data_IF_078464113454
#
_entry.id   IF_078464113454
#
_cell.length_a   1.000
_cell.length_b   1.000
_cell.length_c   1.000
_cell.angle_alpha   90.00
_cell.angle_beta   90.00
_cell.angle_gamma   90.00
#
_symmetry.space_group_name_H-M   'P 1'
#
loop_
_entity.id
_entity.type
_entity.pdbx_description
1 polymer ?
#
# COMPACT_ATOMS: atom_id res chain seq x y z
N UNK A 1 60.18 9.21 -7.83
CA UNK A 1 59.22 10.58 -7.61
C UNK A 1 57.94 10.11 -8.58
N UNK A 2 56.72 9.85 -8.71
CA UNK A 2 55.56 10.03 -9.25
C UNK A 2 54.66 10.50 -8.43
N UNK A 3 54.01 11.48 -9.00
CA UNK A 3 52.89 12.17 -8.09
C UNK A 3 51.56 12.26 -7.90
N UNK A 4 51.20 12.46 -6.76
CA UNK A 4 50.21 12.69 -6.07
C UNK A 4 49.26 13.44 -6.38
N UNK A 5 49.23 14.37 -7.51
CA UNK A 5 48.64 15.45 -7.72
C UNK A 5 47.06 15.10 -7.93
N UNK A 6 46.72 15.01 -6.56
CA UNK A 6 44.89 14.62 -7.13
C UNK A 6 44.37 15.83 -8.00
N UNK A 7 43.93 14.55 -8.71
CA UNK A 7 42.90 15.33 -9.74
C UNK A 7 41.83 16.31 -9.79
N UNK A 8 41.65 17.84 -10.02
CA UNK A 8 40.57 18.13 -9.84
C UNK A 8 39.57 17.74 -10.37
N UNK A 9 38.28 17.31 -10.38
CA UNK A 9 37.11 16.96 -11.02
C UNK A 9 36.87 18.48 -11.67
N UNK A 10 36.67 17.96 -13.01
CA UNK A 10 36.25 18.84 -14.06
C UNK A 10 34.64 19.33 -13.75
N UNK A 11 34.83 20.77 -13.88
CA UNK A 11 33.00 21.44 -13.08
C UNK A 11 31.58 20.62 -14.24
N UNK A 12 32.26 20.07 -15.06
CA UNK A 12 31.52 19.45 -15.75
C UNK A 12 30.91 18.02 -15.36
N UNK A 13 31.68 17.36 -14.94
CA UNK A 13 31.94 16.23 -14.11
C UNK A 13 31.21 16.39 -12.38
N UNK A 14 31.32 17.52 -11.89
CA UNK A 14 30.89 18.39 -10.52
C UNK A 14 29.10 18.15 -11.25
N UNK A 15 28.91 19.01 -12.40
CA UNK A 15 27.47 19.34 -12.29
C UNK A 15 26.38 18.12 -12.61
N UNK A 16 27.00 17.20 -13.51
CA UNK A 16 26.64 15.64 -13.67
C UNK A 16 26.22 15.18 -12.65
N UNK A 17 27.34 15.21 -11.67
CA UNK A 17 27.17 14.88 -10.55
C UNK A 17 25.91 15.04 -9.36
N UNK A 18 25.74 16.58 -8.99
CA UNK A 18 25.04 17.38 -8.46
C UNK A 18 23.84 16.89 -9.43
N UNK A 19 23.59 17.11 -10.40
CA UNK A 19 22.24 16.69 -11.09
C UNK A 19 21.54 15.59 -10.59
N UNK A 20 22.47 14.20 -10.81
CA UNK A 20 22.46 12.90 -10.49
C UNK A 20 21.75 12.85 -9.16
N UNK A 21 22.61 13.31 -8.15
CA UNK A 21 21.93 13.46 -6.92
C UNK A 21 20.61 14.15 -6.57
N UNK A 22 20.19 15.24 -7.19
CA UNK A 22 19.07 16.06 -7.39
C UNK A 22 17.64 15.28 -8.04
N UNK A 23 18.23 13.89 -9.01
CA UNK A 23 17.41 13.30 -9.91
C UNK A 23 17.20 11.92 -9.27
N UNK A 24 18.30 11.91 -8.34
CA UNK A 24 18.16 10.61 -7.95
C UNK A 24 16.71 10.81 -6.81
N UNK A 25 15.62 9.34 -7.63
CA UNK A 25 13.95 9.44 -6.88
C UNK A 25 14.01 9.03 -5.82
N UNK A 26 13.60 9.69 -4.65
CA UNK A 26 13.48 8.52 -3.47
C UNK A 26 12.65 7.37 -3.71
N UNK A 27 12.81 6.35 -2.69
CA UNK A 27 12.45 5.33 -2.68
C UNK A 27 11.13 5.25 -2.10
N UNK A 28 9.89 5.55 -3.49
CA UNK A 28 8.65 5.88 -2.72
C UNK A 28 8.51 4.39 -2.13
N UNK A 29 8.35 4.35 -1.23
CA UNK A 29 7.52 2.90 -0.67
C UNK A 29 6.11 3.53 -0.28
N UNK A 30 4.93 2.94 -0.74
CA UNK A 30 3.39 3.39 -0.71
C UNK A 30 3.07 2.55 0.45
N UNK A 31 3.12 2.86 1.42
CA UNK A 31 2.40 1.67 2.30
C UNK A 31 0.72 1.67 2.25
N UNK A 32 0.64 0.47 1.89
CA UNK A 32 -0.56 0.03 1.58
C UNK A 32 -1.19 -1.10 2.91
N UNK A 33 -1.92 -0.54 3.42
CA UNK A 33 -3.07 -0.74 4.76
C UNK A 33 -4.45 -1.11 4.49
N UNK A 34 -5.31 -1.98 5.03
CA UNK A 34 -6.42 -2.03 5.36
C UNK A 34 -7.26 -2.91 5.84
N UNK A 35 -8.83 -3.39 5.24
CA UNK A 35 -9.37 -4.27 6.05
C UNK A 35 -10.25 -4.41 5.21
N UNK A 36 -10.44 -6.01 4.40
CA UNK A 36 -11.53 -6.79 3.71
C UNK A 36 -12.32 -7.97 4.38
N UNK A 37 -13.82 -7.71 3.91
CA UNK A 37 -14.92 -8.63 4.64
C UNK A 37 -15.17 -8.64 3.51
N UNK A 38 -15.58 -10.18 3.12
CA UNK A 38 -16.19 -10.58 1.66
C UNK A 38 -16.38 -11.91 1.62
N UNK A 39 -17.74 -12.72 0.94
CA UNK A 39 -17.66 -14.66 0.74
C UNK A 39 -19.21 -14.72 0.08
N UNK A 40 -18.86 -15.73 -0.26
CA UNK A 40 -20.03 -16.54 -0.83
C UNK A 40 -21.02 -16.48 -0.47
N UNK A 41 -22.53 -15.97 -0.86
CA UNK A 41 -23.69 -15.80 -0.65
C UNK A 41 -24.41 -17.06 -0.68
N UNK A 42 -23.86 -18.07 -0.09
CA UNK A 42 -24.93 -19.81 0.25
C UNK A 42 -26.37 -19.10 1.37
N UNK A 43 -27.09 -19.76 0.56
CA UNK A 43 -28.42 -20.13 1.70
C UNK A 43 -28.60 -21.53 1.34
N UNK A 44 -29.44 -22.10 2.29
CA UNK A 44 -30.18 -23.14 1.89
C UNK A 44 -31.42 -23.57 1.34
N UNK A 45 -32.00 -22.27 1.16
CA UNK A 45 -33.31 -21.64 0.30
C UNK A 45 -33.08 -21.46 -1.21
N UNK A 46 -33.41 -22.15 -2.33
CA UNK A 46 -33.22 -22.09 -3.09
C UNK A 46 -33.56 -20.46 -3.55
N UNK A 47 -32.52 -19.87 -4.60
CA UNK A 47 -33.30 -18.52 -4.96
C UNK A 47 -33.23 -17.52 -4.07
N UNK A 48 -32.67 -17.46 -2.48
CA UNK A 48 -32.52 -16.77 -1.70
C UNK A 48 -30.93 -16.22 -1.68
N UNK A 49 -30.71 -14.90 -1.01
CA UNK A 49 -29.43 -14.39 -0.63
C UNK A 49 -29.21 -14.65 0.94
N UNK A 50 -27.93 -14.78 0.96
CA UNK A 50 -27.35 -15.34 2.28
C UNK A 50 -28.38 -14.34 3.42
N UNK A 51 -28.60 -14.63 4.56
CA UNK A 51 -29.53 -14.30 5.57
C UNK A 51 -28.60 -13.78 6.86
N UNK A 52 -28.49 -12.75 7.60
CA UNK A 52 -27.51 -12.75 8.55
C UNK A 52 -28.84 -12.16 10.11
N UNK A 53 -28.19 -12.88 11.06
CA UNK A 53 -29.27 -12.66 12.58
C UNK A 53 -28.73 -11.61 13.60
N UNK A 54 -29.49 -11.02 14.29
CA UNK A 54 -28.76 -10.16 15.40
C UNK A 54 -29.43 -9.98 16.43
N UNK A 55 -29.70 -9.85 17.20
CA UNK A 55 -30.54 -9.50 18.21
C UNK A 55 -30.64 -7.86 18.79
N UNK A 56 -31.69 -6.79 18.05
CA UNK A 56 -31.33 -4.94 18.25
C UNK A 56 -29.95 -4.85 17.23
N UNK A 57 -28.77 -4.24 17.14
CA UNK A 57 -27.72 -3.10 17.07
C UNK A 57 -26.73 -4.77 17.15
N UNK A 58 -26.62 -5.88 18.00
CA UNK A 58 -25.60 -6.82 17.91
C UNK A 58 -25.57 -8.07 17.16
N UNK A 59 -24.67 -8.51 16.49
CA UNK A 59 -24.76 -9.96 16.21
C UNK A 59 -23.36 -10.73 16.34
N UNK A 60 -23.38 -12.10 16.29
CA UNK A 60 -21.97 -12.70 16.74
C UNK A 60 -21.66 -12.35 14.99
N UNK A 61 -20.38 -12.66 15.12
CA UNK A 61 -20.10 -11.69 13.35
C UNK A 61 -19.73 -13.57 12.83
N UNK A 62 -18.76 -14.43 12.99
CA UNK A 62 -18.55 -15.80 12.36
C UNK A 62 -19.40 -16.26 11.45
N UNK A 63 -19.41 -16.57 10.06
CA UNK A 63 -20.26 -16.66 9.34
C UNK A 63 -21.94 -15.87 8.72
N UNK A 64 -21.88 -15.13 9.65
CA UNK A 64 -22.72 -13.93 10.10
C UNK A 64 -22.96 -12.33 9.59
N UNK A 65 -22.07 -12.12 8.22
CA UNK A 65 -21.73 -11.09 7.03
C UNK A 65 -22.05 -11.42 6.17
N UNK A 66 -23.14 -10.24 5.87
CA UNK A 66 -24.00 -10.78 4.29
C UNK A 66 -23.39 -9.34 3.20
N UNK A 67 -22.71 -8.62 3.58
CA UNK A 67 -22.24 -7.51 3.10
C UNK A 67 -20.95 -7.74 2.59
N UNK A 68 -20.38 -6.72 1.51
CA UNK A 68 -18.72 -6.99 1.08
C UNK A 68 -18.49 -5.57 1.43
N UNK A 69 -17.59 -5.63 2.32
CA UNK A 69 -17.19 -4.50 2.69
C UNK A 69 -15.61 -3.81 3.25
N UNK A 70 -15.25 -3.44 2.79
CA UNK A 70 -13.19 -2.99 2.09
C UNK A 70 -13.37 -1.71 2.54
N UNK A 71 -12.07 -1.52 3.11
CA UNK A 71 -11.66 -0.06 3.22
C UNK A 71 -9.71 -0.37 2.92
N UNK A 72 -9.46 0.66 2.16
CA UNK A 72 -7.85 0.74 1.48
C UNK A 72 -7.32 1.99 1.85
N UNK A 73 -6.78 1.83 2.42
CA UNK A 73 -5.63 3.30 2.90
C UNK A 73 -4.23 3.24 2.19
N UNK A 74 -3.38 4.20 2.07
CA UNK A 74 -2.45 4.65 0.92
C UNK A 74 -1.81 5.62 1.68
N UNK A 75 -0.85 5.23 2.47
CA UNK A 75 0.05 6.20 2.95
C UNK A 75 1.35 6.02 2.44
N UNK A 76 1.99 7.37 2.03
CA UNK A 76 2.99 7.84 1.95
C UNK A 76 3.90 8.20 3.14
N UNK A 77 5.10 8.04 4.02
CA UNK A 77 6.33 8.25 4.78
C UNK A 77 6.84 9.44 4.02
N UNK A 78 6.93 11.05 4.26
CA UNK A 78 8.03 12.02 3.95
C UNK A 78 9.27 12.14 4.77
#
# INVERSE_FOLDING_TARGET
MQDTRASRPAPRLVAVAAFALCAANAAHAVDWTGYMRGGPAATSVSGKSRQCYGIGEFKYRLGNECDFYGEFQLAQAM
#
